data_IF_022073516368
#
_entry.id   IF_022073516368
#
_cell.length_a   1.000
_cell.length_b   1.000
_cell.length_c   1.000
_cell.angle_alpha   90.00
_cell.angle_beta   90.00
_cell.angle_gamma   90.00
#
_symmetry.space_group_name_H-M   'P 1'
#
loop_
_entity.id
_entity.type
_entity.pdbx_description
1 polymer ?
#
# COMPACT_ATOMS: atom_id res chain seq x y z
N UNK A 1 -36.05 -30.57 9.03
CA UNK A 1 -35.42 -29.37 8.79
C UNK A 1 -34.02 -29.31 9.47
N UNK A 2 -33.26 -29.74 8.22
CA UNK A 2 -31.31 -30.51 8.79
C UNK A 2 -30.78 -29.38 9.02
N UNK A 3 -30.29 -28.93 9.93
CA UNK A 3 -29.28 -28.16 10.33
C UNK A 3 -27.62 -28.39 9.79
N UNK A 4 -27.45 -27.11 8.36
CA UNK A 4 -26.08 -27.39 7.77
C UNK A 4 -25.09 -27.03 8.82
N UNK A 5 -24.32 -27.74 9.15
CA UNK A 5 -22.94 -27.59 9.50
C UNK A 5 -21.80 -26.62 8.38
N UNK A 6 -21.46 -25.52 8.77
CA UNK A 6 -21.12 -24.87 8.51
C UNK A 6 -19.81 -25.42 8.19
N UNK A 7 -19.02 -25.41 7.31
CA UNK A 7 -18.04 -26.11 6.71
C UNK A 7 -16.24 -24.83 7.66
N UNK A 8 -16.00 -24.97 8.45
CA UNK A 8 -14.66 -24.60 9.06
C UNK A 8 -14.00 -24.09 8.03
N UNK A 9 -14.07 -23.10 7.02
CA UNK A 9 -12.91 -22.17 6.13
C UNK A 9 -11.22 -22.61 7.33
N UNK A 10 -11.09 -23.22 6.05
CA UNK A 10 -9.39 -24.05 6.69
C UNK A 10 -8.70 -22.37 6.11
N UNK A 11 -8.10 -21.42 7.18
CA UNK A 11 -6.99 -20.18 6.38
C UNK A 11 -6.17 -20.68 6.14
N UNK A 12 -6.24 -20.62 4.47
CA UNK A 12 -5.06 -21.05 2.99
C UNK A 12 -3.86 -20.38 4.28
N UNK A 13 -2.56 -21.05 4.39
CA UNK A 13 -1.40 -20.50 5.29
C UNK A 13 -1.59 -19.50 4.34
N UNK A 14 -1.02 -18.34 5.20
CA UNK A 14 -0.37 -16.97 4.59
C UNK A 14 1.12 -17.53 4.29
N UNK A 15 1.53 -17.72 3.08
CA UNK A 15 2.62 -17.80 2.17
C UNK A 15 2.87 -16.61 2.36
N UNK A 16 3.70 -16.27 3.26
CA UNK A 16 4.83 -14.93 3.58
C UNK A 16 5.51 -14.30 1.93
N UNK A 17 4.91 -13.03 1.65
CA UNK A 17 5.85 -13.17 0.51
C UNK A 17 6.85 -12.28 0.45
N UNK A 18 7.35 -12.60 1.36
CA UNK A 18 8.69 -11.95 1.46
C UNK A 18 9.28 -12.88 3.06
N UNK A 19 10.11 -13.17 3.13
CA UNK A 19 10.91 -14.07 4.15
C UNK A 19 12.19 -13.65 4.65
N UNK A 20 12.81 -13.93 5.72
CA UNK A 20 14.27 -14.28 5.68
C UNK A 20 14.36 -15.32 5.97
N UNK A 21 15.75 -15.43 4.94
CA UNK A 21 16.39 -16.56 4.67
C UNK A 21 17.69 -16.40 5.41
N UNK A 22 18.03 -16.83 6.43
CA UNK A 22 18.92 -16.36 7.18
C UNK A 22 19.01 -14.88 7.51
N UNK A 23 20.29 -13.95 7.36
CA UNK A 23 19.79 -12.75 7.48
C UNK A 23 19.52 -12.14 6.49
N UNK A 24 18.97 -12.51 5.70
CA UNK A 24 18.53 -11.58 4.28
C UNK A 24 17.10 -11.70 4.15
N UNK A 25 16.49 -10.37 3.78
CA UNK A 25 15.13 -10.24 3.18
C UNK A 25 15.48 -10.42 1.64
N UNK A 26 14.54 -11.56 1.95
CA UNK A 26 14.13 -12.16 0.22
C UNK A 26 12.56 -12.27 0.09
N UNK A 27 12.37 -11.82 -1.85
CA UNK A 27 11.22 -11.73 -2.09
C UNK A 27 10.97 -13.47 -2.30
N UNK A 28 9.75 -13.73 -3.05
CA UNK A 28 8.64 -14.88 -3.23
C UNK A 28 9.83 -15.73 -4.72
N UNK A 29 10.85 -15.03 -4.86
CA UNK A 29 11.83 -15.74 -6.31
C UNK A 29 12.79 -16.24 -5.19
N UNK A 30 13.26 -15.24 -3.98
CA UNK A 30 14.43 -15.46 -3.30
C UNK A 30 15.59 -14.88 -3.92
N UNK A 31 14.88 -13.14 -3.81
CA UNK A 31 15.76 -12.43 -4.75
C UNK A 31 15.96 -11.31 -3.55
N UNK A 32 16.97 -11.28 -3.11
CA UNK A 32 17.61 -10.23 -2.34
C UNK A 32 16.90 -9.24 -2.05
N UNK A 33 16.52 -8.69 -1.69
CA UNK A 33 15.78 -6.87 -1.18
C UNK A 33 15.97 -6.23 0.03
N UNK A 34 16.68 -4.98 -0.26
CA UNK A 34 16.86 -4.42 0.97
C UNK A 34 15.94 -3.89 1.22
N UNK A 35 16.28 -4.23 2.63
CA UNK A 35 15.14 -4.22 3.70
C UNK A 35 14.96 -2.60 3.92
N UNK A 36 13.53 -2.14 3.69
CA UNK A 36 13.30 -0.60 3.60
C UNK A 36 12.53 -0.33 4.93
N UNK A 37 13.09 0.30 5.85
CA UNK A 37 12.29 0.68 7.16
C UNK A 37 11.55 2.18 6.61
N UNK A 38 10.42 1.85 7.53
CA UNK A 38 9.38 3.08 6.98
C UNK A 38 8.78 4.27 8.12
N UNK A 39 9.49 5.70 8.30
CA UNK A 39 9.40 6.16 9.35
C UNK A 39 8.16 6.81 9.28
N UNK A 40 7.32 6.46 10.78
CA UNK A 40 6.17 7.11 10.80
C UNK A 40 6.46 8.52 12.30
N UNK A 41 5.62 9.62 11.73
CA UNK A 41 5.68 10.70 12.81
C UNK A 41 4.55 10.34 13.72
N UNK A 42 5.19 10.57 14.95
CA UNK A 42 3.98 10.25 16.20
C UNK A 42 3.07 11.26 15.99
N UNK A 43 3.13 12.77 15.63
CA UNK A 43 2.43 13.66 15.59
C UNK A 43 1.13 13.65 14.50
N UNK A 44 1.21 12.16 13.38
CA UNK A 44 0.50 11.68 12.59
C UNK A 44 -0.31 10.75 13.18
N UNK A 45 -0.01 10.09 13.93
CA UNK A 45 -0.56 8.68 14.67
C UNK A 45 -1.13 9.26 15.82
N UNK A 46 -1.38 10.68 16.26
CA UNK A 46 -1.75 11.06 17.33
C UNK A 46 -3.18 11.83 16.86
N UNK A 47 -3.01 12.31 15.11
CA UNK A 47 -3.57 13.23 14.44
C UNK A 47 -5.53 12.27 14.10
N UNK A 48 -6.30 13.03 14.33
CA UNK A 48 -7.67 12.89 14.35
C UNK A 48 -8.28 12.30 13.33
N UNK A 49 -7.19 12.65 11.65
CA UNK A 49 -7.15 12.23 10.52
C UNK A 49 -6.82 10.76 10.42
N UNK A 50 -5.83 10.53 11.28
CA UNK A 50 -4.85 9.15 10.76
C UNK A 50 -6.34 8.21 11.86
N UNK A 51 -6.54 8.74 13.15
CA UNK A 51 -7.13 7.80 14.39
C UNK A 51 -8.61 7.19 13.44
N UNK A 52 -9.46 8.29 12.60
CA UNK A 52 -10.30 7.61 12.09
C UNK A 52 -10.67 6.84 10.78
N UNK A 53 -9.38 6.82 10.61
CA UNK A 53 -8.60 5.73 9.56
C UNK A 53 -9.35 4.08 10.20
N UNK A 54 -9.73 3.28 9.04
CA UNK A 54 -9.61 1.89 9.40
C UNK A 54 -8.60 1.40 9.52
N UNK A 55 -8.44 0.05 10.73
CA UNK A 55 -6.75 -0.58 10.97
C UNK A 55 -6.50 -1.24 9.14
N UNK A 56 -7.53 -1.51 8.64
CA UNK A 56 -6.86 -1.94 6.86
C UNK A 56 -6.16 -0.94 6.22
N UNK A 57 -6.56 0.68 6.52
CA UNK A 57 -6.47 1.96 5.49
C UNK A 57 -5.33 2.54 6.56
N UNK A 58 -5.09 2.70 7.87
CA UNK A 58 -3.57 2.67 8.17
C UNK A 58 -2.64 1.77 7.84
N UNK A 59 -2.83 0.25 7.63
CA UNK A 59 -1.70 -0.74 7.34
C UNK A 59 -1.34 -0.39 5.58
N UNK A 60 -2.83 0.08 5.05
CA UNK A 60 -2.46 0.25 3.44
C UNK A 60 -1.42 1.51 3.53
N UNK A 61 -1.50 2.66 4.36
CA UNK A 61 -0.92 4.09 4.13
C UNK A 61 0.74 3.46 4.49
N UNK A 62 0.61 2.77 5.68
CA UNK A 62 2.07 2.05 6.36
C UNK A 62 2.91 1.55 4.49
N UNK A 63 1.92 0.58 3.82
CA UNK A 63 2.58 -0.18 2.46
C UNK A 63 2.73 1.16 1.74
N UNK A 64 2.42 2.25 1.62
CA UNK A 64 2.64 3.07 0.54
C UNK A 64 3.75 3.55 0.81
N UNK A 65 4.25 3.76 1.82
CA UNK A 65 5.15 4.76 2.35
C UNK A 65 6.34 3.84 2.23
N UNK A 66 6.74 2.50 2.10
CA UNK A 66 7.24 1.33 2.08
C UNK A 66 7.65 1.68 0.57
N UNK A 67 7.18 1.55 -0.59
CA UNK A 67 6.40 1.73 -1.89
C UNK A 67 7.37 3.53 -2.26
N UNK A 68 7.29 4.47 -0.98
CA UNK A 68 7.97 5.69 -1.41
C UNK A 68 9.03 5.35 -0.86
N UNK A 69 9.61 5.17 0.26
CA UNK A 69 11.10 5.12 0.35
C UNK A 69 12.32 3.75 -0.40
N UNK A 70 11.35 3.13 -0.73
CA UNK A 70 12.41 1.97 -0.72
C UNK A 70 12.35 0.75 -2.39
N UNK A 71 11.53 1.83 -3.29
CA UNK A 71 11.94 1.08 -4.52
C UNK A 71 11.29 2.24 -5.74
N UNK A 72 11.92 1.83 -6.99
CA UNK A 72 11.84 2.31 -8.23
C UNK A 72 10.80 3.44 -8.38
N UNK A 73 10.84 4.56 -8.84
CA UNK A 73 10.30 6.07 -8.72
C UNK A 73 10.02 6.23 -10.03
N UNK A 74 8.44 7.27 -10.46
CA UNK A 74 7.82 7.41 -11.41
C UNK A 74 9.40 8.49 -11.97
N UNK A 75 10.15 8.99 -11.09
CA UNK A 75 10.90 9.69 -12.34
C UNK A 75 11.69 9.14 -12.82
N UNK A 76 12.20 7.77 -12.91
CA UNK A 76 12.89 6.63 -13.18
C UNK A 76 12.29 6.72 -14.52
N UNK A 77 11.13 6.52 -14.73
CA UNK A 77 10.22 5.83 -16.02
C UNK A 77 9.62 6.96 -16.72
N UNK A 78 9.96 8.32 -15.98
CA UNK A 78 9.80 9.85 -16.87
C UNK A 78 9.67 11.18 -16.33
N UNK A 79 11.43 11.33 -16.37
CA UNK A 79 12.47 12.08 -15.77
C UNK A 79 11.87 13.55 -15.82
N UNK A 80 10.99 14.00 -17.00
CA UNK A 80 10.24 15.20 -17.01
C UNK A 80 9.55 16.04 -16.31
N UNK A 81 8.54 15.01 -16.05
CA UNK A 81 6.96 14.98 -15.37
C UNK A 81 7.19 14.90 -13.56
N UNK A 82 7.90 14.20 -13.31
CA UNK A 82 8.03 13.75 -11.97
C UNK A 82 9.37 13.31 -11.31
N UNK A 83 9.80 15.08 -11.76
CA UNK A 83 11.11 15.11 -10.91
C UNK A 83 11.13 14.49 -9.53
N UNK A 84 10.21 14.97 -8.58
CA UNK A 84 10.68 15.36 -7.17
C UNK A 84 10.18 13.95 -6.38
N UNK A 85 10.89 13.51 -5.81
CA UNK A 85 11.08 12.17 -5.08
C UNK A 85 9.43 11.98 -4.10
N UNK A 86 8.82 12.99 -3.72
CA UNK A 86 7.63 12.43 -3.48
C UNK A 86 6.49 11.64 -3.95
N UNK A 87 6.38 11.41 -5.09
CA UNK A 87 6.01 10.59 -6.16
C UNK A 87 6.48 8.70 -5.99
N UNK A 88 5.47 8.29 -5.95
CA UNK A 88 5.28 6.88 -5.99
C UNK A 88 4.85 6.20 -6.82
N UNK A 89 4.80 5.13 -7.00
CA UNK A 89 3.97 3.64 -7.63
C UNK A 89 3.22 3.08 -6.28
N UNK A 90 1.47 2.93 -6.82
CA UNK A 90 1.01 2.09 -6.16
C UNK A 90 -0.33 1.10 -6.88
N UNK A 91 -0.25 0.11 -7.07
CA UNK A 91 -0.72 -0.61 -7.90
C UNK A 91 -1.77 -1.86 -7.27
N UNK A 92 -2.56 -2.50 -7.79
CA UNK A 92 -3.49 -3.55 -7.33
C UNK A 92 -2.52 -4.65 -7.24
N UNK A 93 -1.47 -5.26 -8.09
CA UNK A 93 -0.83 -6.25 -8.18
C UNK A 93 0.22 -6.21 -6.74
N UNK A 94 1.15 -5.16 -6.62
CA UNK A 94 1.48 -5.28 -5.46
C UNK A 94 0.97 -5.12 -4.16
N UNK A 95 -0.14 -4.52 -4.09
CA UNK A 95 -1.25 -4.37 -2.81
C UNK A 95 -1.69 -6.04 -2.34
N UNK A 96 -1.81 -6.59 -3.42
CA UNK A 96 -1.99 -8.51 -3.50
C UNK A 96 -0.65 -9.37 -3.14
N UNK A 97 0.00 -8.71 -3.50
CA UNK A 97 1.40 -9.07 -3.05
C UNK A 97 1.94 -8.88 -1.64
N UNK A 98 1.08 -7.59 -1.43
CA UNK A 98 1.33 -7.51 0.38
C UNK A 98 0.37 -8.32 1.29
N UNK A 99 -0.22 -8.99 0.22
CA UNK A 99 -1.50 -9.95 1.60
C UNK A 99 -2.37 -8.99 2.21
N UNK A 100 -2.52 -7.60 2.14
CA UNK A 100 -3.20 -6.91 2.28
C UNK A 100 -5.13 -7.04 1.77
N UNK A 101 -5.03 -7.34 1.23
CA UNK A 101 -6.45 -7.35 -0.03
C UNK A 101 -6.22 -8.70 -0.48
N UNK A 102 -7.87 -9.28 -0.68
CA UNK A 102 -8.13 -10.85 -1.48
C UNK A 102 -8.29 -10.15 -2.79
N UNK A 103 -8.14 -11.01 -4.11
CA UNK A 103 -8.29 -10.87 -5.40
C UNK A 103 -9.92 -10.74 -5.15
N UNK A 104 -10.52 -11.06 -4.72
CA UNK A 104 -11.85 -10.17 -5.00
C UNK A 104 -12.55 -8.54 -4.04
N UNK A 105 -11.55 -8.38 -3.80
CA UNK A 105 -11.45 -7.20 -2.76
C UNK A 105 -10.87 -6.29 -3.61
N UNK A 106 -10.86 -6.07 -5.15
CA UNK A 106 -10.59 -5.10 -5.89
C UNK A 106 -10.85 -3.57 -5.54
N UNK A 107 -12.32 -3.62 -5.26
CA UNK A 107 -13.28 -2.33 -5.30
C UNK A 107 -12.94 -1.76 -3.89
N UNK A 108 -12.47 -2.73 -3.05
CA UNK A 108 -12.14 -2.32 -1.28
C UNK A 108 -11.26 -1.08 -1.38
N UNK A 109 -9.69 -1.79 -2.21
CA UNK A 109 -8.53 -1.11 -2.26
C UNK A 109 -8.55 0.15 -2.54
N UNK A 110 -9.51 0.57 -4.16
CA UNK A 110 -9.45 1.98 -4.68
C UNK A 110 -10.38 2.82 -3.57
N UNK A 111 -11.37 2.37 -2.81
CA UNK A 111 -11.80 2.57 -2.01
C UNK A 111 -10.97 3.64 -1.09
N UNK A 112 -10.43 2.56 -0.25
CA UNK A 112 -9.68 2.82 1.03
C UNK A 112 -8.46 3.74 0.13
N UNK A 113 -8.20 3.43 -0.98
CA UNK A 113 -7.01 4.73 -1.47
C UNK A 113 -7.13 6.16 -1.48
N UNK A 114 -9.12 6.16 -1.81
CA UNK A 114 -9.83 7.30 -2.38
C UNK A 114 -10.08 8.24 -0.38
N UNK A 115 -10.15 6.94 0.12
CA UNK A 115 -10.17 7.61 1.97
C UNK A 115 -8.61 7.78 2.29
N UNK A 116 -7.73 7.95 1.95
CA UNK A 116 -6.36 8.06 2.15
C UNK A 116 -5.71 9.52 1.79
N UNK A 117 -6.83 9.55 0.88
CA UNK A 117 -6.74 10.73 -0.39
C UNK A 117 -7.50 11.59 0.39
N UNK A 118 -9.01 11.44 0.82
CA UNK A 118 -9.82 12.69 1.45
C UNK A 118 -9.38 13.11 2.53
N UNK A 119 -8.32 12.52 3.43
CA UNK A 119 -7.27 12.52 4.71
C UNK A 119 -6.28 13.21 4.68
N UNK A 120 -6.01 13.74 3.21
CA UNK A 120 -4.50 14.12 3.07
C UNK A 120 -3.37 13.57 3.05
N UNK A 121 -3.67 12.51 3.02
CA UNK A 121 -2.31 11.86 3.72
C UNK A 121 -1.13 11.41 2.10
N UNK A 122 -2.75 11.25 1.15
CA UNK A 122 -1.75 11.20 -0.68
C UNK A 122 -2.18 11.91 -1.32
N UNK A 123 -1.98 12.23 -2.45
CA UNK A 123 -2.96 12.53 -3.46
C UNK A 123 -3.05 11.70 -5.06
N UNK A 124 -3.66 11.40 -5.57
CA UNK A 124 -3.44 10.58 -7.44
C UNK A 124 -3.02 11.58 -8.06
N UNK A 125 -2.00 11.47 -8.88
CA UNK A 125 -1.21 12.51 -9.86
C UNK A 125 -1.89 11.92 -11.09
N UNK A 126 -1.66 10.54 -11.31
CA UNK A 126 -2.28 10.39 -12.66
C UNK A 126 -2.66 8.98 -12.13
N UNK A 127 -4.07 9.08 -13.27
CA UNK A 127 -4.84 7.41 -12.76
C UNK A 127 -4.51 6.88 -14.80
N UNK A 128 -3.75 5.65 -14.16
CA UNK A 128 -3.29 4.63 -15.63
C UNK A 128 -4.58 3.86 -16.31
N UNK A 129 -5.70 4.16 -15.87
CA UNK A 129 -6.74 3.62 -15.97
C UNK A 129 -6.84 3.45 -17.64
N UNK A 130 -6.87 4.39 -18.24
CA UNK A 130 -7.20 4.66 -19.31
C UNK A 130 -5.77 4.39 -20.38
N UNK A 131 -4.80 4.57 -20.03
CA UNK A 131 -3.60 4.25 -20.78
C UNK A 131 -2.53 2.97 -20.42
N UNK A 132 -3.60 1.60 -19.69
CA UNK A 132 -2.86 0.94 -18.97
C UNK A 132 -0.96 0.52 -18.27
N UNK A 133 -1.16 2.17 -17.67
CA UNK A 133 0.20 2.65 -16.72
C UNK A 133 -0.51 2.51 -15.28
N UNK A 134 0.86 2.48 -14.88
CA UNK A 134 0.65 2.15 -13.32
C UNK A 134 -0.17 3.83 -12.61
N UNK A 135 -0.61 3.51 -11.94
CA UNK A 135 -1.30 4.91 -11.36
C UNK A 135 -0.17 5.70 -10.53
N UNK A 136 0.26 6.84 -10.28
CA UNK A 136 0.97 7.91 -10.04
C UNK A 136 0.59 8.63 -8.39
N UNK A 137 0.68 8.50 -7.63
CA UNK A 137 0.34 9.09 -6.08
C UNK A 137 1.77 9.87 -5.97
N UNK A 138 1.54 10.70 -4.99
CA UNK A 138 1.96 11.61 -4.11
C UNK A 138 1.80 11.90 -2.76
N UNK A 139 3.13 11.59 -2.01
CA UNK A 139 2.80 11.55 -0.31
C UNK A 139 2.50 13.48 -0.22
N UNK A 140 1.25 13.83 0.73
CA UNK A 140 1.38 14.67 1.31
C UNK A 140 0.86 15.13 2.18
N UNK A 141 1.33 15.87 3.03
CA UNK A 141 1.08 16.04 5.05
C UNK A 141 0.11 17.21 5.55
N UNK A 142 -1.13 16.87 4.57
CA UNK A 142 -2.27 17.53 4.76
C UNK A 142 -3.10 17.23 5.58
N UNK A 143 -2.81 15.93 6.06
CA UNK A 143 -3.59 15.41 7.45
C UNK A 143 -3.54 16.20 8.78
N UNK A 144 -3.18 17.03 8.54
CA UNK A 144 -2.81 18.52 9.87
C UNK A 144 -4.31 18.52 10.11
N UNK A 145 -4.88 18.57 10.88
CA UNK A 145 -6.23 18.86 11.34
C UNK A 145 -7.07 20.40 11.34
N UNK A 146 -8.43 20.32 11.17
CA UNK A 146 -8.92 21.67 11.02
C UNK A 146 -8.94 22.08 12.36
#
# INVERSE_FOLDING_TARGET
MARQKKKKQQLKSFESICSYVGDKFTDKEKRNQTETMTRISESMLCSDSFKSLKPRQQMLYIYCKAQYYGKRKPKDDNTELYQDDSFFYMNWGKILDYGLYTEKSHSNFYKDMQELEKKGFIKKVESGKNNRKKNIYQYVDKWVEK
#
